data_IF_308987569820
#
_entry.id   IF_308987569820
#
_cell.length_a   1.000
_cell.length_b   1.000
_cell.length_c   1.000
_cell.angle_alpha   90.00
_cell.angle_beta   90.00
_cell.angle_gamma   90.00
#
_symmetry.space_group_name_H-M   'P 1'
#
loop_
_entity.id
_entity.type
_entity.pdbx_description
1 polymer ?
#
# COMPACT_ATOMS: atom_id res chain seq x y z
N UNK A 1 -33.09 1.81 2.28
CA UNK A 1 -32.19 2.60 0.85
C UNK A 1 -30.93 3.09 1.00
N UNK A 2 -30.51 3.70 2.40
CA UNK A 2 -29.18 3.80 2.68
C UNK A 2 -28.35 2.85 1.92
N UNK A 3 -27.93 1.95 1.66
CA UNK A 3 -26.84 0.89 0.73
C UNK A 3 -26.45 1.63 -0.53
N UNK A 4 -27.64 1.84 -1.01
CA UNK A 4 -27.27 2.43 -2.73
C UNK A 4 -26.78 4.58 -2.30
N UNK A 5 -27.15 4.99 -1.30
CA UNK A 5 -26.24 6.09 -1.04
C UNK A 5 -25.14 6.26 -0.52
N UNK A 6 -25.05 5.19 0.41
CA UNK A 6 -23.30 4.80 0.72
C UNK A 6 -22.56 4.75 -0.55
N UNK A 7 -23.19 3.20 -1.62
CA UNK A 7 -22.26 3.35 -2.90
C UNK A 7 -22.31 4.27 -3.72
N UNK A 8 -23.19 4.97 -3.78
CA UNK A 8 -22.69 6.23 -4.33
C UNK A 8 -21.70 7.27 -4.10
N UNK A 9 -22.07 7.69 -2.91
CA UNK A 9 -21.30 8.99 -2.08
C UNK A 9 -19.60 8.36 -2.23
N UNK A 10 -19.70 6.79 -1.61
CA UNK A 10 -18.15 5.86 -2.04
C UNK A 10 -17.53 6.21 -2.78
N UNK A 11 -17.95 6.18 -3.80
CA UNK A 11 -17.60 6.22 -4.88
C UNK A 11 -17.82 7.56 -5.93
N UNK A 12 -18.22 8.47 -5.45
CA UNK A 12 -18.17 10.36 -5.36
C UNK A 12 -18.67 10.16 -7.20
N UNK A 13 -19.62 9.61 -7.12
CA UNK A 13 -20.67 9.17 -8.74
C UNK A 13 -21.63 10.19 -8.21
N UNK A 14 -22.24 10.84 -9.40
CA UNK A 14 -23.66 11.14 -9.66
C UNK A 14 -24.64 11.01 -9.27
N UNK A 15 -25.88 11.48 -8.85
CA UNK A 15 -27.31 10.93 -8.64
C UNK A 15 -27.88 10.29 -9.60
N UNK A 16 -27.68 10.49 -11.15
CA UNK A 16 -28.11 10.24 -12.28
C UNK A 16 -28.17 8.47 -12.16
N UNK A 17 -26.91 7.78 -11.52
CA UNK A 17 -26.52 6.18 -11.55
C UNK A 17 -27.89 6.00 -10.42
N UNK A 18 -28.43 6.64 -9.52
CA UNK A 18 -29.05 6.20 -8.23
C UNK A 18 -29.94 4.76 -8.78
N UNK A 19 -30.91 4.30 -9.82
CA UNK A 19 -31.74 3.51 -10.44
C UNK A 19 -30.45 2.28 -10.67
N UNK A 20 -29.28 2.18 -10.77
CA UNK A 20 -28.25 1.50 -10.84
C UNK A 20 -27.26 1.03 -9.20
N UNK A 21 -27.48 2.24 -8.86
CA UNK A 21 -27.25 1.80 -7.31
C UNK A 21 -28.30 0.77 -6.83
N UNK A 22 -29.08 1.36 -6.43
CA UNK A 22 -30.33 0.98 -6.20
C UNK A 22 -30.29 -0.82 -6.42
N UNK A 23 -30.68 -0.90 -8.11
CA UNK A 23 -30.46 -2.45 -8.51
C UNK A 23 -29.71 -3.15 -7.81
N UNK A 24 -28.32 -2.73 -7.65
CA UNK A 24 -26.96 -3.33 -7.39
C UNK A 24 -27.22 -3.37 -5.80
N UNK A 25 -27.89 -2.38 -4.95
CA UNK A 25 -27.51 -2.66 -3.50
C UNK A 25 -29.04 -3.84 -3.20
N UNK A 26 -29.64 -3.79 -3.72
CA UNK A 26 -30.77 -4.54 -3.83
C UNK A 26 -30.04 -6.60 -4.39
N UNK A 27 -29.70 -6.68 -5.45
CA UNK A 27 -29.03 -7.92 -5.89
C UNK A 27 -27.84 -8.64 -4.54
N UNK A 28 -26.70 -7.28 -4.31
CA UNK A 28 -25.88 -7.91 -3.30
C UNK A 28 -26.81 -8.23 -1.85
N UNK A 29 -28.01 -7.17 -1.55
CA UNK A 29 -28.96 -7.78 0.15
C UNK A 29 -29.36 -9.28 -0.34
N UNK A 30 -30.12 -9.33 -1.45
CA UNK A 30 -30.78 -10.72 -1.36
C UNK A 30 -29.21 -11.73 -1.79
N UNK A 31 -28.37 -11.74 -1.85
CA UNK A 31 -27.50 -12.60 -2.15
C UNK A 31 -26.18 -12.40 -1.07
N UNK A 32 -26.18 -11.51 -0.28
CA UNK A 32 -24.97 -12.02 0.54
C UNK A 32 -25.85 -12.65 2.28
N UNK A 33 -25.50 -13.13 3.31
CA UNK A 33 -26.11 -13.49 4.40
C UNK A 33 -25.64 -12.33 5.16
N UNK A 34 -26.64 -12.29 6.21
CA UNK A 34 -26.38 -11.66 7.47
C UNK A 34 -26.47 -12.45 8.59
N UNK A 35 -26.10 -11.52 9.29
CA UNK A 35 -25.01 -11.88 10.72
C UNK A 35 -26.72 -12.44 11.80
N UNK A 36 -27.61 -12.26 11.20
CA UNK A 36 -28.62 -13.32 12.01
C UNK A 36 -29.19 -14.68 11.35
N UNK A 37 -28.73 -14.91 9.96
CA UNK A 37 -28.54 -16.41 9.17
C UNK A 37 -27.57 -16.22 8.35
N UNK A 38 -26.46 -16.94 8.99
CA UNK A 38 -24.96 -16.80 8.32
C UNK A 38 -24.91 -17.54 7.21
N UNK A 39 -25.95 -18.82 7.15
CA UNK A 39 -25.78 -20.12 6.84
C UNK A 39 -26.59 -20.07 5.13
N UNK A 40 -27.73 -18.82 5.22
CA UNK A 40 -28.75 -18.85 4.27
C UNK A 40 -28.77 -17.37 3.87
N UNK A 41 -29.16 -16.97 2.19
CA UNK A 41 -29.42 -15.59 2.22
C UNK A 41 -30.57 -15.68 1.54
N UNK A 42 -31.34 -14.92 1.01
CA UNK A 42 -32.47 -14.72 0.59
C UNK A 42 -32.81 -15.27 -0.68
N UNK A 43 -31.88 -15.23 -1.49
CA UNK A 43 -32.16 -16.10 -2.54
C UNK A 43 -32.18 -17.59 -2.63
N UNK A 44 -30.86 -18.00 -1.74
CA UNK A 44 -30.98 -18.99 -1.63
C UNK A 44 -32.89 -19.71 -1.11
N UNK A 45 -33.00 -18.98 0.03
CA UNK A 45 -34.62 -19.40 0.58
C UNK A 45 -35.79 -19.37 -0.56
N UNK A 46 -35.84 -18.71 -1.77
CA UNK A 46 -36.26 -18.37 -2.61
C UNK A 46 -36.23 -19.64 -3.77
N UNK A 47 -34.97 -19.86 -4.10
CA UNK A 47 -34.61 -20.29 -5.45
C UNK A 47 -33.80 -21.96 -4.97
N UNK A 48 -33.48 -22.17 -3.47
CA UNK A 48 -33.25 -23.62 -3.03
C UNK A 48 -31.70 -23.66 -3.41
N UNK A 49 -31.22 -22.63 -4.12
CA UNK A 49 -30.00 -22.66 -5.10
C UNK A 49 -28.51 -21.96 -4.25
N UNK A 50 -27.74 -21.90 -4.14
CA UNK A 50 -26.70 -21.31 -3.52
C UNK A 50 -26.20 -19.86 -4.74
N UNK A 51 -26.26 -18.61 -4.37
CA UNK A 51 -25.74 -17.59 -5.71
C UNK A 51 -24.59 -17.49 -5.56
N UNK A 52 -24.22 -17.71 -6.91
CA UNK A 52 -23.24 -17.23 -7.79
C UNK A 52 -22.19 -15.97 -7.78
N UNK A 53 -21.11 -16.00 -6.98
CA UNK A 53 -20.42 -14.34 -6.84
C UNK A 53 -19.62 -14.40 -7.16
N UNK A 54 -18.84 -15.13 -8.55
CA UNK A 54 -17.24 -14.88 -8.85
C UNK A 54 -17.33 -13.02 -10.00
N UNK A 55 -18.49 -13.07 -10.47
CA UNK A 55 -18.52 -11.93 -11.23
C UNK A 55 -18.00 -10.53 -10.13
N UNK A 56 -18.47 -10.23 -8.50
CA UNK A 56 -17.64 -9.74 -8.02
C UNK A 56 -16.19 -9.24 -7.55
N UNK A 57 -15.82 -8.24 -7.27
CA UNK A 57 -14.62 -8.26 -7.42
C UNK A 57 -14.70 -7.77 -5.75
N UNK A 58 -13.89 -8.74 -4.85
CA UNK A 58 -13.24 -8.49 -3.28
C UNK A 58 -12.28 -8.00 -3.25
N UNK A 59 -11.87 -6.50 -2.12
CA UNK A 59 -10.74 -6.40 -1.70
C UNK A 59 -9.96 -6.94 -0.82
N UNK A 60 -9.19 -7.32 -0.78
CA UNK A 60 -7.88 -7.91 0.52
C UNK A 60 -6.80 -7.29 0.70
N UNK A 61 -6.21 -7.27 1.67
CA UNK A 61 -5.35 -6.45 2.64
C UNK A 61 -4.25 -6.91 1.61
N UNK A 62 -3.36 -6.10 1.59
CA UNK A 62 -1.58 -6.70 1.05
C UNK A 62 -0.87 -5.21 1.09
N UNK A 63 0.65 -5.94 0.76
CA UNK A 63 1.73 -5.25 0.51
C UNK A 63 2.00 -4.67 -0.77
N UNK A 64 2.17 -3.65 -1.25
CA UNK A 64 2.77 -2.90 -2.41
C UNK A 64 4.48 -3.63 -2.42
N UNK A 65 4.36 -3.98 -3.69
CA UNK A 65 5.72 -4.68 -3.99
C UNK A 65 6.35 -4.23 -5.15
N UNK A 66 5.77 -3.30 -6.01
CA UNK A 66 6.18 -2.40 -7.10
C UNK A 66 5.39 -3.06 -8.76
N UNK A 67 5.44 -2.53 -9.48
CA UNK A 67 5.07 -2.28 -10.78
C UNK A 67 5.63 -3.71 -11.32
N UNK A 68 4.13 -4.79 -12.36
CA UNK A 68 4.78 -6.05 -12.46
C UNK A 68 5.18 -5.26 -14.52
N UNK A 69 6.42 -6.44 -15.11
CA UNK A 69 7.29 -6.03 -15.80
C UNK A 69 6.38 -5.64 -17.08
N UNK A 70 6.45 -7.20 -17.55
CA UNK A 70 5.25 -7.26 -18.75
C UNK A 70 3.27 -7.01 -18.58
N UNK A 71 3.02 -6.80 -18.08
CA UNK A 71 1.85 -6.80 -17.80
C UNK A 71 1.32 -5.31 -17.07
N UNK A 72 0.13 -4.59 -17.25
CA UNK A 72 -0.23 -3.41 -16.85
C UNK A 72 -0.88 -3.96 -15.78
N UNK A 73 -0.19 -3.44 -14.51
CA UNK A 73 -0.36 -4.04 -13.07
C UNK A 73 0.43 -4.08 -12.25
N UNK A 74 0.18 -3.89 -10.96
CA UNK A 74 1.07 -3.97 -9.42
C UNK A 74 1.47 -5.44 -9.00
N UNK A 75 2.32 -5.41 -8.39
CA UNK A 75 2.93 -6.81 -8.05
C UNK A 75 2.38 -6.40 -6.36
N UNK A 76 1.46 -7.62 -5.99
CA UNK A 76 1.34 -7.07 -4.77
C UNK A 76 1.27 -8.39 -3.54
N UNK A 77 1.95 -8.15 -2.34
CA UNK A 77 1.72 -9.85 -1.83
C UNK A 77 0.52 -9.63 -1.06
N UNK A 78 -0.02 -10.77 -1.20
CA UNK A 78 -1.41 -11.26 -0.34
C UNK A 78 -1.09 -11.80 0.55
N UNK A 79 -1.53 -10.74 2.02
CA UNK A 79 -1.26 -10.94 3.60
C UNK A 79 -1.84 -12.23 3.97
N UNK A 80 -3.25 -12.42 3.32
CA UNK A 80 -3.79 -13.89 4.07
C UNK A 80 -3.55 -14.89 3.00
N UNK A 81 -3.16 -14.82 1.78
CA UNK A 81 -3.05 -16.15 1.13
C UNK A 81 -0.90 -16.25 0.94
N UNK A 82 -0.42 -15.59 1.80
CA UNK A 82 1.05 -15.37 1.39
C UNK A 82 1.33 -15.52 0.05
N UNK A 83 0.70 -15.05 -1.11
CA UNK A 83 1.62 -15.27 -2.81
C UNK A 83 1.45 -13.75 -2.72
N UNK A 84 2.70 -13.90 -3.70
CA UNK A 84 2.33 -12.64 -4.51
C UNK A 84 1.76 -12.65 -6.00
N UNK A 85 0.55 -11.84 -6.05
CA UNK A 85 -0.20 -11.19 -6.95
C UNK A 85 -0.18 -9.81 -7.86
N UNK A 86 -0.29 -10.40 -9.03
CA UNK A 86 -0.53 -9.33 -9.66
C UNK A 86 -2.11 -8.45 -9.73
N UNK A 87 -2.32 -7.13 -9.26
CA UNK A 87 -3.60 -6.79 -9.57
C UNK A 87 -3.42 -5.23 -10.08
N UNK A 88 -4.35 -5.00 -10.92
CA UNK A 88 -4.82 -3.59 -11.55
C UNK A 88 -4.81 -2.53 -10.62
N UNK A 89 -5.89 -2.71 -9.35
CA UNK A 89 -6.45 -1.77 -8.90
C UNK A 89 -5.69 -1.53 -7.44
N UNK A 90 -5.18 -0.96 -6.78
CA UNK A 90 -4.21 -1.00 -5.48
C UNK A 90 -4.79 0.40 -4.66
N UNK A 91 -5.67 0.45 -3.54
CA UNK A 91 -5.74 1.34 -2.94
C UNK A 91 -4.86 1.50 -2.15
N UNK A 92 -3.28 2.59 -1.68
CA UNK A 92 -2.37 3.08 -0.83
C UNK A 92 -3.18 3.43 0.53
N UNK A 93 -2.31 3.25 1.50
CA UNK A 93 -2.55 3.59 2.84
C UNK A 93 -1.42 4.64 3.03
N UNK A 94 -1.97 5.94 2.32
CA UNK A 94 -0.78 7.29 2.28
C UNK A 94 -1.03 8.01 3.89
N UNK A 95 -0.95 7.33 4.84
CA UNK A 95 -1.07 7.58 6.02
C UNK A 95 0.33 7.98 6.35
N UNK A 96 0.74 9.66 6.66
CA UNK A 96 2.13 9.84 6.80
C UNK A 96 3.09 8.88 8.18
N UNK A 97 3.50 8.22 7.80
CA UNK A 97 4.36 6.70 8.96
C UNK A 97 5.80 7.66 8.96
N UNK A 98 5.76 8.08 10.28
CA UNK A 98 6.70 8.74 11.10
C UNK A 98 8.10 8.55 10.76
N UNK A 99 9.12 9.07 10.04
CA UNK A 99 10.57 8.70 9.72
C UNK A 99 11.13 7.57 9.54
N UNK A 100 11.04 7.04 8.53
CA UNK A 100 11.60 5.94 8.36
C UNK A 100 12.43 6.58 6.80
N UNK A 101 12.24 7.18 6.57
CA UNK A 101 13.32 8.50 5.44
C UNK A 101 13.82 9.98 5.93
N UNK A 102 14.26 9.45 7.52
CA UNK A 102 14.49 10.56 8.59
C UNK A 102 16.35 10.94 7.86
N UNK A 103 16.42 11.01 6.99
CA UNK A 103 17.94 11.58 6.43
C UNK A 103 18.68 12.39 7.85
N UNK A 104 19.24 11.38 8.29
CA UNK A 104 20.37 12.29 9.64
C UNK A 104 21.01 13.93 8.78
N UNK A 105 20.42 14.52 8.99
CA UNK A 105 20.85 16.08 8.69
C UNK A 105 22.50 15.52 9.47
N UNK A 106 23.46 15.32 8.54
CA UNK A 106 25.04 15.19 9.38
C UNK A 106 25.15 16.68 9.79
N UNK A 107 25.30 16.75 11.00
CA UNK A 107 25.95 17.96 11.52
C UNK A 107 27.35 18.04 11.16
N UNK A 108 27.88 19.13 10.45
CA UNK A 108 29.50 19.18 10.01
C UNK A 108 30.04 19.38 11.57
N UNK A 109 31.52 18.50 11.70
CA UNK A 109 32.27 17.95 13.01
C UNK A 109 32.99 19.10 12.78
N UNK A 110 32.71 20.77 14.02
CA UNK A 110 33.71 21.10 14.81
C UNK A 110 34.57 21.79 13.95
N UNK A 111 35.12 23.32 13.66
CA UNK A 111 36.30 23.95 13.33
C UNK A 111 36.85 24.26 14.32
N UNK A 112 38.35 23.46 13.80
CA UNK A 112 39.82 23.75 14.77
C UNK A 112 39.67 24.97 14.47
N UNK A 113 40.02 26.34 15.50
CA UNK A 113 40.64 27.48 15.27
C UNK A 113 41.52 27.01 15.99
N UNK A 114 42.86 27.43 15.32
CA UNK A 114 44.09 27.49 15.57
C UNK A 114 44.12 29.02 15.02
N UNK A 115 45.12 29.57 15.86
CA UNK A 115 45.39 31.06 16.24
C UNK A 115 46.91 30.87 15.79
N UNK A 116 47.27 31.92 14.94
CA UNK A 116 48.42 32.31 14.75
C UNK A 116 48.59 33.44 13.89
N UNK A 117 48.98 34.66 14.65
CA UNK A 117 48.89 35.88 14.38
C UNK A 117 48.67 36.66 13.05
N UNK A 118 48.01 37.53 13.05
CA UNK A 118 47.58 38.68 12.04
C UNK A 118 47.45 38.74 10.61
N UNK A 119 46.60 39.04 10.05
CA UNK A 119 45.96 39.59 9.34
C UNK A 119 44.85 38.60 8.30
N UNK A 120 43.71 39.47 7.93
CA UNK A 120 42.17 38.91 7.24
C UNK A 120 42.81 38.44 6.69
N UNK A 121 42.66 37.54 6.03
CA UNK A 121 42.11 36.98 4.55
C UNK A 121 41.50 35.72 4.74
N UNK A 122 40.04 36.03 4.49
CA UNK A 122 38.93 35.51 3.78
C UNK A 122 39.40 34.07 2.67
N UNK A 123 39.81 32.86 2.95
CA UNK A 123 40.15 31.77 2.21
C UNK A 123 38.83 30.93 2.09
N UNK A 124 37.70 30.69 1.13
CA UNK A 124 36.95 30.28 1.11
C UNK A 124 37.34 29.07 0.08
N UNK A 125 38.04 27.67 0.83
CA UNK A 125 37.98 26.94 -0.66
C UNK A 125 37.18 26.10 -0.81
N UNK A 126 36.58 26.08 -1.97
CA UNK A 126 35.65 25.14 -2.32
C UNK A 126 36.01 24.02 -2.64
N UNK A 127 36.12 22.93 -2.31
CA UNK A 127 36.36 21.87 -3.25
C UNK A 127 35.21 20.99 -3.15
N UNK A 128 34.49 21.14 -4.36
CA UNK A 128 33.55 20.56 -5.15
C UNK A 128 34.71 19.22 -5.92
N UNK A 129 33.49 17.89 -5.02
CA UNK A 129 33.56 16.57 -5.50
C UNK A 129 32.58 16.19 -6.10
N UNK A 130 32.83 16.31 -7.59
CA UNK A 130 31.91 15.58 -8.52
C UNK A 130 31.16 14.27 -8.59
N UNK A 131 30.32 14.03 -9.69
CA UNK A 131 29.23 12.44 -9.18
C UNK A 131 29.68 11.42 -9.93
N UNK A 132 29.81 10.42 -8.56
CA UNK A 132 30.02 9.06 -9.05
C UNK A 132 29.17 8.47 -10.09
N UNK A 133 29.88 7.93 -11.04
CA UNK A 133 29.38 7.52 -11.89
C UNK A 133 28.65 5.69 -11.62
N UNK A 134 27.71 5.41 -11.91
CA UNK A 134 27.11 4.13 -11.49
C UNK A 134 27.35 2.99 -11.93
N UNK A 135 28.36 2.20 -11.34
CA UNK A 135 28.58 0.67 -11.83
C UNK A 135 27.16 -0.19 -11.29
N UNK A 136 26.85 -1.00 -12.94
CA UNK A 136 25.70 -1.83 -12.99
C UNK A 136 26.05 -2.74 -11.64
N UNK A 137 25.02 -3.25 -10.94
CA UNK A 137 24.91 -3.82 -9.90
C UNK A 137 24.48 -5.56 -10.45
N UNK A 138 25.73 -6.15 -10.01
CA UNK A 138 25.43 -7.95 -10.23
C UNK A 138 24.56 -8.32 -9.23
N UNK A 139 23.60 -9.56 -10.30
CA UNK A 139 22.39 -10.11 -9.69
C UNK A 139 22.67 -10.75 -8.35
N UNK A 140 22.39 -10.43 -7.26
CA UNK A 140 22.19 -10.93 -5.83
C UNK A 140 20.49 -11.33 -5.92
N UNK A 141 20.47 -13.17 -5.75
CA UNK A 141 19.23 -13.62 -5.16
C UNK A 141 19.52 -13.51 -3.86
N UNK A 142 18.37 -12.54 -3.25
CA UNK A 142 18.36 -12.64 -1.82
C UNK A 142 17.02 -13.66 -1.29
N UNK A 143 17.92 -14.65 -0.47
CA UNK A 143 17.02 -15.91 -0.10
C UNK A 143 16.07 -15.48 0.75
N UNK A 144 14.91 -16.39 0.52
CA UNK A 144 13.45 -15.94 1.84
C UNK A 144 13.71 -16.09 2.94
N UNK A 145 14.61 -16.51 3.87
CA UNK A 145 14.72 -16.62 5.08
C UNK A 145 15.39 -14.72 5.31
N UNK A 146 15.41 -13.64 4.72
CA UNK A 146 15.41 -12.52 4.98
C UNK A 146 14.33 -11.75 5.34
N UNK A 147 13.51 -12.45 4.32
CA UNK A 147 12.02 -11.34 3.91
C UNK A 147 11.57 -11.78 5.67
N UNK A 148 11.26 -13.21 5.65
CA UNK A 148 10.75 -13.69 7.30
C UNK A 148 11.52 -13.07 8.22
N UNK A 149 12.87 -12.75 8.79
CA UNK A 149 13.23 -11.91 9.32
C UNK A 149 13.13 -10.53 9.51
N UNK A 150 12.67 -9.77 8.60
CA UNK A 150 12.00 -8.66 8.67
C UNK A 150 10.75 -8.28 9.00
N UNK A 151 9.59 -9.31 8.60
CA UNK A 151 8.39 -9.60 8.86
C UNK A 151 8.07 -9.69 10.29
N UNK A 152 8.98 -10.82 11.18
CA UNK A 152 9.19 -10.87 12.46
C UNK A 152 9.26 -9.79 13.39
N UNK A 153 10.16 -8.62 12.75
CA UNK A 153 10.66 -7.65 13.94
C UNK A 153 9.17 -6.23 13.32
N UNK A 154 8.25 -6.40 12.70
CA UNK A 154 8.07 -5.56 12.42
C UNK A 154 6.72 -5.66 13.13
N UNK A 155 6.27 -7.03 12.76
CA UNK A 155 4.77 -7.47 13.92
C UNK A 155 5.11 -7.23 15.39
N UNK A 156 6.33 -7.30 15.99
CA UNK A 156 6.61 -7.32 16.99
C UNK A 156 6.79 -5.74 17.97
N UNK A 157 6.79 -5.06 16.84
CA UNK A 157 6.85 -3.69 17.22
C UNK A 157 5.03 -3.14 17.41
N UNK A 158 3.99 -4.00 16.66
CA UNK A 158 2.48 -3.61 16.99
C UNK A 158 1.96 -4.54 18.04
N UNK A 159 2.23 -5.23 18.90
CA UNK A 159 1.74 -5.77 19.97
C UNK A 159 1.87 -4.71 21.33
N UNK A 160 2.34 -3.51 21.71
CA UNK A 160 2.36 -3.16 22.91
C UNK A 160 0.95 -2.29 23.21
#
# INVERSE_FOLDING_TARGET
MEKAHSMLHYKSVSTEWWVKAVNTAVYLINRSSNTAHPDTTPYKLVFKMKPQMDHLRVSFKCMFLGCAENVKGYRVFDLENAKIRVNRSVKLDEREVGGIYDAQEVKPKRIIQVMKGGDEVKVQHQVDRQPVLDEPMGAVEETVADVKSMITRQASMYSG
#
